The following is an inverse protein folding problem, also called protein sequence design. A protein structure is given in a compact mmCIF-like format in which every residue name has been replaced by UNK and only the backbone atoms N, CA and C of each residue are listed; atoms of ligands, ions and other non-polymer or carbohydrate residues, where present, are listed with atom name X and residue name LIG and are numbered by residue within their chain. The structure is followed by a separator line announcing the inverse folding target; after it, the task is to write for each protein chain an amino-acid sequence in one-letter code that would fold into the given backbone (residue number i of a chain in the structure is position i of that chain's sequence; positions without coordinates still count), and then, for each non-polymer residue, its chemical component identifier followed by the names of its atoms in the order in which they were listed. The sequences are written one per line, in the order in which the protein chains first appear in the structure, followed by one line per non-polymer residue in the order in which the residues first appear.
data_IF_933098223943
#
_entry.id   IF_933098223943
#
_cell.length_a   1.000
_cell.length_b   1.000
_cell.length_c   1.000
_cell.angle_alpha   90.00
_cell.angle_beta   90.00
_cell.angle_gamma   90.00
#
_symmetry.space_group_name_H-M   'P 1'
#
loop_
_entity.id
_entity.type
_entity.pdbx_description
1 polymer ?
#
# COMPACT_ATOMS: atom_id res chain seq x y z
N UNK A 1 -2.94 -26.59 4.72
CA UNK A 1 -3.14 -26.38 3.78
C UNK A 1 -2.46 -25.62 2.79
N UNK A 2 -1.76 -25.84 1.89
CA UNK A 2 -0.49 -25.40 1.41
C UNK A 2 -0.66 -25.23 -0.62
N UNK A 3 -0.99 -23.90 -0.85
CA UNK A 3 -1.14 -23.79 -2.22
C UNK A 3 0.09 -23.87 -2.61
N UNK A 4 -0.04 -24.25 -4.11
CA UNK A 4 1.23 -24.40 -4.81
C UNK A 4 2.13 -23.53 -5.38
N UNK A 5 1.45 -21.71 -5.72
CA UNK A 5 1.93 -21.03 -6.15
C UNK A 5 1.34 -19.58 -5.60
N UNK A 6 1.01 -19.69 -4.45
CA UNK A 6 -0.04 -18.27 -4.04
C UNK A 6 0.52 -18.19 -2.36
N UNK A 7 0.88 -17.67 -1.85
CA UNK A 7 0.31 -17.31 -0.13
C UNK A 7 -1.29 -17.58 0.48
N UNK A 8 -1.33 -17.99 1.40
CA UNK A 8 -2.68 -17.62 1.93
C UNK A 8 -2.42 -16.46 3.23
N UNK A 9 -3.33 -15.65 2.92
CA UNK A 9 -3.24 -14.48 4.31
C UNK A 9 -4.90 -14.37 4.50
N UNK A 10 -4.92 -13.87 5.63
CA UNK A 10 -5.93 -13.43 5.83
C UNK A 10 -6.01 -11.82 6.68
N UNK A 11 -6.69 -10.77 6.63
CA UNK A 11 -6.87 -9.51 7.04
C UNK A 11 -6.33 -9.55 8.46
N UNK A 12 -5.51 -8.71 8.70
CA UNK A 12 -4.55 -8.34 10.29
C UNK A 12 -5.59 -7.85 11.23
N UNK A 13 -6.76 -6.99 10.78
CA UNK A 13 -7.84 -6.85 11.70
C UNK A 13 -9.40 -7.27 11.29
N UNK A 14 -9.55 -6.34 10.49
CA UNK A 14 -10.76 -6.45 9.65
C UNK A 14 -10.32 -6.12 8.12
N UNK A 15 -11.51 -6.64 7.28
CA UNK A 15 -11.49 -6.29 5.97
C UNK A 15 -11.31 -4.68 5.47
N UNK A 16 -12.18 -3.64 6.16
CA UNK A 16 -12.58 -2.94 6.24
C UNK A 16 -11.89 -1.52 6.67
N UNK A 17 -11.28 -0.64 6.63
CA UNK A 17 -10.76 0.40 7.35
C UNK A 17 -11.68 1.79 6.92
N UNK A 18 -12.51 1.57 7.75
CA UNK A 18 -13.91 2.60 7.26
C UNK A 18 -14.33 3.05 8.84
N UNK A 19 -14.07 2.97 9.41
CA UNK A 19 -14.63 3.74 11.15
C UNK A 19 -13.72 4.33 11.73
N UNK A 20 -13.76 5.51 11.70
CA UNK A 20 -13.13 6.80 12.68
C UNK A 20 -13.96 7.00 14.31
N UNK A 21 -13.34 7.17 15.34
CA UNK A 21 -13.38 7.84 16.54
C UNK A 21 -13.39 9.02 16.53
N UNK A 22 -14.47 9.96 16.63
CA UNK A 22 -14.17 11.14 16.85
C UNK A 22 -14.98 11.54 17.97
N UNK A 23 -14.61 12.18 19.33
CA UNK A 23 -14.69 12.24 20.68
C UNK A 23 -15.06 10.83 21.10
N UNK A 24 -16.26 10.96 21.29
CA UNK A 24 -17.21 10.16 21.72
C UNK A 24 -17.69 8.60 20.94
N UNK A 25 -18.20 9.62 19.40
CA UNK A 25 -18.79 9.00 18.34
C UNK A 25 -17.65 8.31 17.69
N UNK A 26 -18.47 6.71 16.97
CA UNK A 26 -17.78 6.21 15.95
C UNK A 26 -18.70 6.64 14.64
N UNK A 27 -18.23 7.16 13.53
CA UNK A 27 -18.79 7.31 12.34
C UNK A 27 -18.05 6.64 11.02
N UNK A 28 -18.74 5.84 10.52
CA UNK A 28 -18.62 5.28 9.39
C UNK A 28 -18.39 5.63 8.23
N UNK A 29 -17.51 5.67 7.55
CA UNK A 29 -16.70 7.01 6.38
C UNK A 29 -16.82 5.85 4.64
N UNK A 30 -17.28 4.86 4.54
CA UNK A 30 -17.73 4.81 3.49
C UNK A 30 -18.98 4.93 3.65
N UNK A 31 -19.50 5.06 2.17
CA UNK A 31 -20.33 5.26 1.50
C UNK A 31 -20.89 3.48 0.83
N UNK A 32 -20.53 2.80 0.22
CA UNK A 32 -20.01 1.59 -0.57
C UNK A 32 -19.04 0.65 -0.04
N UNK A 33 -19.12 -0.82 0.10
CA UNK A 33 -18.65 -1.86 -0.18
C UNK A 33 -17.27 -2.03 -0.88
N UNK A 34 -17.84 -1.85 -2.19
CA UNK A 34 -17.06 -1.57 -3.08
C UNK A 34 -15.90 -0.50 -3.34
N UNK A 35 -15.21 0.12 -2.72
CA UNK A 35 -14.25 1.39 -2.72
C UNK A 35 -13.03 1.10 -1.81
N UNK A 36 -12.23 0.29 -3.01
CA UNK A 36 -11.17 0.08 -2.44
C UNK A 36 -10.00 1.08 -1.43
N UNK A 37 -10.55 2.52 -1.16
CA UNK A 37 -9.77 3.41 -0.24
C UNK A 37 -10.02 2.82 1.07
N UNK A 38 -11.54 2.12 1.13
CA UNK A 38 -11.77 1.83 2.55
C UNK A 38 -11.30 0.28 2.69
N UNK A 39 -10.82 -0.34 1.50
CA UNK A 39 -10.70 -1.93 2.48
C UNK A 39 -8.98 -1.99 3.12
N UNK A 40 -8.73 -3.26 3.93
CA UNK A 40 -7.82 -3.08 4.46
C UNK A 40 -6.89 -3.94 3.73
N UNK A 41 -5.45 -2.87 3.84
CA UNK A 41 -4.48 -3.08 2.71
C UNK A 41 -3.22 -4.05 4.03
N UNK A 42 -3.53 -4.59 5.13
CA UNK A 42 -2.78 -5.18 6.43
C UNK A 42 -3.12 -6.89 5.94
N UNK A 43 -2.07 -7.66 6.28
CA UNK A 43 -2.94 -8.76 5.78
C UNK A 43 -1.28 -9.72 7.16
N UNK A 44 -1.64 -10.62 7.23
CA UNK A 44 -1.04 -12.09 8.30
C UNK A 44 -1.00 -13.05 7.23
N UNK A 45 0.54 -13.48 7.10
CA UNK A 45 0.56 -14.37 5.97
C UNK A 45 -0.27 -15.89 7.17
N UNK A 46 -0.84 -16.30 6.76
CA UNK A 46 -1.34 -17.87 7.32
C UNK A 46 0.12 -19.52 6.55
N UNK A 47 -0.06 -19.20 5.05
CA UNK A 47 0.65 -20.02 4.72
C UNK A 47 1.45 -19.61 3.26
N UNK A 48 2.47 -20.50 3.20
CA UNK A 48 3.16 -20.18 2.40
C UNK A 48 3.51 -21.23 0.83
N UNK A 49 3.81 -20.40 -0.26
CA UNK A 49 3.59 -21.46 -1.43
C UNK A 49 4.29 -22.50 -1.15
N UNK A 50 4.10 -23.40 -2.24
CA UNK A 50 5.17 -25.05 -2.22
C UNK A 50 6.10 -24.40 -3.44
N UNK A 51 5.41 -24.03 -4.29
CA UNK A 51 6.57 -23.73 -5.68
C UNK A 51 7.83 -23.33 -5.35
N UNK A 52 8.07 -22.14 -4.44
CA UNK A 52 9.23 -21.41 -4.46
C UNK A 52 9.92 -21.49 -3.02
N UNK A 53 10.43 -20.51 -3.10
CA UNK A 53 11.28 -19.80 -1.49
C UNK A 53 10.95 -18.46 -1.53
N UNK A 54 10.32 -17.95 -0.59
CA UNK A 54 10.69 -16.26 -0.14
C UNK A 54 11.03 -16.26 1.37
N UNK A 55 11.89 -14.80 1.54
CA UNK A 55 11.78 -14.37 3.15
C UNK A 55 10.63 -14.02 3.31
N UNK A 56 9.25 -14.25 3.01
CA UNK A 56 8.14 -14.23 4.10
C UNK A 56 7.87 -15.25 4.35
N UNK A 57 7.40 -15.56 5.66
CA UNK A 57 7.17 -16.70 6.85
C UNK A 57 5.78 -16.60 7.36
N UNK A 58 5.29 -17.97 7.61
CA UNK A 58 3.88 -17.94 8.38
C UNK A 58 3.99 -16.71 9.70
N UNK A 59 2.96 -15.97 10.14
CA UNK A 59 3.07 -15.41 10.84
C UNK A 59 3.18 -13.37 10.51
N UNK A 60 4.29 -13.30 9.39
CA UNK A 60 4.78 -12.00 9.16
C UNK A 60 3.50 -11.39 8.86
N UNK A 61 3.66 -9.93 9.48
CA UNK A 61 2.84 -8.70 8.71
C UNK A 61 2.94 -8.34 7.58
N UNK A 62 1.94 -8.44 6.49
CA UNK A 62 2.52 -7.88 4.96
C UNK A 62 1.53 -6.68 4.65
N UNK A 63 1.95 -5.94 3.64
CA UNK A 63 1.29 -4.99 3.15
C UNK A 63 0.57 -5.37 1.72
N UNK A 64 -0.53 -5.50 1.64
CA UNK A 64 -1.11 -6.17 0.22
C UNK A 64 -1.88 -4.67 -0.76
N UNK A 65 -1.75 -5.11 -2.09
CA UNK A 65 -2.71 -4.71 -3.24
C UNK A 65 -4.11 -4.72 -2.54
N UNK A 66 -4.91 -3.24 -3.27
CA UNK A 66 -6.16 -2.82 -2.41
C UNK A 66 -7.51 -3.66 -2.70
N UNK A 67 -7.49 -4.43 -3.81
CA UNK A 67 -8.56 -5.52 -4.34
C UNK A 67 -8.38 -6.33 -3.85
N UNK A 68 -7.62 -7.37 -2.93
CA UNK A 68 -7.52 -8.20 -2.17
C UNK A 68 -8.32 -8.42 -1.49
N UNK A 69 -9.02 -7.76 -0.78
CA UNK A 69 -10.05 -7.97 0.18
C UNK A 69 -11.32 -7.46 0.07
N UNK A 70 -11.28 -6.92 -1.23
CA UNK A 70 -12.54 -6.52 -1.72
C UNK A 70 -14.30 -7.47 -2.05
N UNK A 71 -15.26 -6.77 -1.71
CA UNK A 71 -16.51 -6.76 -2.53
C UNK A 71 -16.93 -6.67 -3.63
N UNK A 72 -17.93 -7.16 -3.94
CA UNK A 72 -18.14 -6.28 -5.03
C UNK A 72 -19.85 -6.72 -5.51
N UNK A 73 -21.18 -6.24 -5.60
CA UNK A 73 -22.26 -6.05 -6.16
C UNK A 73 -22.58 -6.74 -7.37
N UNK A 74 -22.58 -7.97 -8.02
CA UNK A 74 -22.92 -8.70 -9.14
C UNK A 74 -24.35 -8.03 -10.25
N UNK A 75 -24.11 -8.14 -11.26
CA UNK A 75 -25.61 -7.71 -11.65
C UNK A 75 -27.04 -7.98 -11.17
N UNK A 76 -27.25 -8.75 -10.31
CA UNK A 76 -28.33 -8.91 -9.52
C UNK A 76 -28.60 -7.78 -8.16
N UNK A 77 -27.56 -7.59 -7.87
CA UNK A 77 -27.57 -6.43 -6.94
C UNK A 77 -27.02 -7.70 -5.22
N UNK A 78 -25.94 -8.90 -5.57
CA UNK A 78 -25.87 -9.97 -4.48
C UNK A 78 -24.37 -9.17 -4.33
N UNK A 79 -24.10 -9.74 -3.04
CA UNK A 79 -22.67 -9.30 -2.83
C UNK A 79 -21.91 -10.97 -3.16
N UNK A 80 -20.91 -10.47 -3.55
CA UNK A 80 -19.94 -11.06 -4.17
C UNK A 80 -18.34 -10.44 -3.65
N UNK A 81 -17.75 -11.95 -3.14
CA UNK A 81 -16.27 -11.89 -2.44
C UNK A 81 -15.10 -11.46 -4.29
N UNK A 82 -14.19 -11.13 -3.68
CA UNK A 82 -13.47 -11.04 -4.72
C UNK A 82 -12.79 -12.34 -5.35
N UNK A 83 -12.00 -12.57 -6.47
CA UNK A 83 -11.82 -13.72 -6.95
C UNK A 83 -10.52 -14.31 -5.92
N UNK A 84 -9.94 -13.79 -5.02
CA UNK A 84 -8.60 -14.34 -4.57
C UNK A 84 -9.05 -14.69 -3.12
N UNK A 85 -10.43 -14.49 -2.95
CA UNK A 85 -11.22 -15.22 -2.00
C UNK A 85 -11.51 -16.69 -1.74
N UNK A 86 -10.88 -17.12 -0.46
CA UNK A 86 -10.89 -19.08 -0.90
C UNK A 86 -12.13 -19.06 0.39
N UNK A 87 -11.80 -19.09 1.90
CA UNK A 87 -12.42 -20.04 3.08
C UNK A 87 -12.51 -19.22 3.96
N UNK A 88 -13.31 -18.90 5.26
CA UNK A 88 -12.54 -18.34 6.34
C UNK A 88 -12.25 -17.21 6.46
N UNK A 89 -12.42 -16.46 5.57
CA UNK A 89 -11.36 -15.12 5.53
C UNK A 89 -10.13 -15.08 4.91
N UNK A 90 -9.99 -16.26 4.35
CA UNK A 90 -8.76 -16.73 3.90
C UNK A 90 -8.85 -16.55 2.67
N UNK A 91 -7.47 -15.63 2.01
CA UNK A 91 -6.94 -15.31 0.63
C UNK A 91 -5.86 -16.11 0.10
N UNK A 92 -6.19 -16.02 -1.36
CA UNK A 92 -4.74 -16.33 -2.21
C UNK A 92 -4.34 -14.83 -2.46
N UNK A 93 -2.95 -14.75 -2.51
CA UNK A 93 -2.31 -14.00 -2.64
C UNK A 93 -0.94 -14.33 -3.25
N UNK A 94 -0.56 -13.40 -4.86
CA UNK A 94 0.30 -13.43 -5.37
C UNK A 94 1.69 -12.76 -4.54
N UNK A 95 3.06 -13.15 -5.15
CA UNK A 95 3.63 -12.65 -4.40
C UNK A 95 4.04 -11.09 -5.01
N UNK A 96 3.44 -10.61 -6.42
CA UNK A 96 3.29 -9.29 -6.97
C UNK A 96 2.10 -8.70 -6.39
N UNK A 97 1.40 -9.16 -5.53
CA UNK A 97 0.27 -8.47 -4.89
C UNK A 97 0.68 -8.28 -3.18
N UNK A 98 2.02 -8.74 -2.65
CA UNK A 98 2.97 -8.58 -1.81
C UNK A 98 3.88 -7.38 -1.86
N UNK A 99 3.18 -5.78 -1.47
CA UNK A 99 4.39 -4.75 -1.30
C UNK A 99 5.12 -4.12 -0.72
N UNK A 100 4.82 -4.84 0.97
CA UNK A 100 5.83 -4.79 2.26
C UNK A 100 5.35 -5.78 3.33
N UNK A 101 6.95 -6.19 3.56
CA UNK A 101 6.44 -7.01 4.13
C UNK A 101 7.71 -6.91 6.24
N UNK A 102 7.66 -6.59 7.02
CA UNK A 102 8.40 -6.88 8.09
C UNK A 102 9.79 -5.26 8.16
N UNK A 103 8.88 -4.26 6.96
CA UNK A 103 9.42 -3.31 6.84
C UNK A 103 10.02 -2.80 5.85
N UNK A 104 10.03 -4.22 4.98
CA UNK A 104 11.00 -3.84 3.97
C UNK A 104 10.00 -4.50 2.56
N UNK A 105 10.40 -3.51 1.46
CA UNK A 105 9.77 -4.11 0.31
C UNK A 105 9.91 -5.60 -0.36
N UNK A 106 8.81 -5.85 -1.21
CA UNK A 106 8.97 -6.74 -2.15
C UNK A 106 9.22 -6.72 -3.09
N UNK A 107 9.60 -7.37 -4.02
CA UNK A 107 10.17 -7.72 -5.40
C UNK A 107 11.06 -6.07 -5.80
N UNK A 108 10.68 -5.41 -6.70
CA UNK A 108 11.11 -3.86 -7.18
C UNK A 108 10.11 -2.81 -6.73
N UNK A 109 9.16 -3.32 -6.07
CA UNK A 109 8.59 -2.11 -5.64
C UNK A 109 9.00 -1.12 -4.31
N UNK A 110 8.83 0.25 -4.20
CA UNK A 110 9.58 1.11 -2.78
C UNK A 110 8.36 2.26 -2.74
N UNK A 111 8.52 2.77 -1.74
CA UNK A 111 7.49 3.28 -1.29
C UNK A 111 8.65 5.03 -0.89
N UNK A 112 7.52 5.93 -1.40
CA UNK A 112 8.07 7.68 -1.27
C UNK A 112 6.84 8.40 -0.50
N UNK A 113 7.64 9.41 0.57
CA UNK A 113 6.56 9.55 1.18
C UNK A 113 6.37 11.65 0.62
N UNK A 114 4.69 11.57 -0.10
CA UNK A 114 4.50 13.01 -0.26
C UNK A 114 5.13 13.97 0.41
N UNK A 115 5.40 15.58 -0.53
CA UNK A 115 5.97 16.64 0.04
C UNK A 115 5.01 17.58 0.06
N UNK A 116 5.00 18.49 1.03
CA UNK A 116 3.56 19.51 0.53
C UNK A 116 4.22 20.42 -0.37
N UNK A 117 2.68 20.74 -1.02
CA UNK A 117 2.95 22.06 -2.67
C UNK A 117 3.17 23.20 -1.50
N UNK A 118 4.44 23.67 -2.69
CA UNK A 118 4.61 25.15 -2.58
C UNK A 118 3.94 26.32 -3.38
N UNK A 119 3.34 26.32 -4.28
CA UNK A 119 2.84 26.71 -5.37
C UNK A 119 1.13 27.60 -4.57
N UNK A 120 1.08 28.72 -4.35
CA UNK A 120 0.13 29.54 -3.72
C UNK A 120 -1.26 29.21 -4.70
N UNK A 121 -0.67 28.92 -6.13
CA UNK A 121 -1.92 28.72 -7.01
C UNK A 121 -2.56 27.63 -7.27
N UNK A 122 -2.45 26.58 -6.76
CA UNK A 122 -2.57 25.17 -6.78
C UNK A 122 -3.27 25.21 -5.19
N UNK A 123 -4.66 24.25 -5.81
CA UNK A 123 -5.42 23.61 -4.37
C UNK A 123 -4.81 22.35 -4.25
N UNK A 124 -3.95 21.65 -4.64
CA UNK A 124 -2.88 20.46 -3.88
C UNK A 124 -2.63 20.87 -3.00
N UNK A 125 -2.70 19.82 -1.70
CA UNK A 125 -1.93 20.00 -0.78
C UNK A 125 -0.87 19.27 -1.30
N UNK A 126 0.05 18.46 -1.54
CA UNK A 126 0.67 17.82 -2.24
C UNK A 126 1.30 17.77 -3.15
N UNK A 127 2.63 18.11 -3.74
CA UNK A 127 3.48 18.59 -4.83
C UNK A 127 3.15 17.31 -5.97
N UNK A 128 2.63 17.73 -7.14
CA UNK A 128 2.58 16.52 -7.62
C UNK A 128 3.55 15.50 -8.20
N UNK A 129 3.40 14.34 -8.35
CA UNK A 129 4.66 13.71 -8.71
C UNK A 129 6.10 13.66 -8.10
N UNK A 130 6.31 14.27 -6.59
CA UNK A 130 7.42 14.64 -6.29
C UNK A 130 7.14 14.16 -4.98
N UNK A 131 8.05 13.13 -4.23
CA UNK A 131 8.76 12.95 -2.86
C UNK A 131 9.76 12.23 -1.93
N UNK A 132 9.97 11.97 -1.40
CA UNK A 132 10.93 11.51 -0.60
C UNK A 132 10.67 10.22 -0.66
N UNK A 133 12.15 9.29 -0.72
CA UNK A 133 12.25 7.82 -0.52
C UNK A 133 12.18 7.67 0.40
N UNK A 134 10.92 6.69 1.04
CA UNK A 134 11.35 6.22 2.32
C UNK A 134 11.99 4.81 2.76
N UNK A 135 11.34 3.75 1.89
CA UNK A 135 11.81 2.25 1.86
C UNK A 135 12.42 2.27 0.51
N UNK A 136 13.37 1.65 0.54
CA UNK A 136 13.71 1.66 -1.08
C UNK A 136 14.57 -0.07 -1.06
N UNK A 137 14.38 -1.02 -2.30
CA UNK A 137 14.55 -2.25 -2.51
C UNK A 137 15.89 -2.30 -3.51
N UNK A 138 16.76 -3.74 -3.15
CA UNK A 138 17.60 -3.89 -3.91
C UNK A 138 18.08 -2.75 -5.52
N UNK A 139 16.94 -2.82 -6.13
CA UNK A 139 17.07 -2.11 -7.42
C UNK A 139 16.99 -0.57 -7.33
N UNK A 140 16.39 -0.36 -6.82
CA UNK A 140 16.96 1.65 -6.30
C UNK A 140 18.20 1.86 -5.59
N UNK A 141 18.54 0.59 -4.78
CA UNK A 141 20.35 0.99 -4.39
C UNK A 141 21.02 0.45 -5.28
N UNK A 142 20.90 0.08 -5.96
CA UNK A 142 21.95 -0.34 -7.08
C UNK A 142 22.02 1.38 -8.46
N UNK A 143 20.94 1.75 -8.46
CA UNK A 143 20.97 3.03 -8.74
C UNK A 143 21.31 4.23 -8.29
N UNK A 144 21.90 3.75 -7.23
CA UNK A 144 22.40 4.61 -5.98
C UNK A 144 21.39 5.70 -5.20
N UNK A 145 19.66 5.17 -5.47
CA UNK A 145 18.66 6.45 -5.08
C UNK A 145 18.52 5.25 -3.49
N UNK A 146 19.03 5.96 -2.51
CA UNK A 146 18.61 5.61 -1.34
C UNK A 146 17.36 5.84 -0.46
N UNK A 147 17.27 5.70 0.74
CA UNK A 147 16.09 6.08 1.48
C UNK A 147 16.61 7.90 1.72
N UNK A 148 15.29 8.96 1.94
CA UNK A 148 15.84 10.34 2.15
C UNK A 148 16.57 10.54 1.13
N UNK A 149 15.86 10.55 -0.14
CA UNK A 149 15.94 11.12 -1.58
C UNK A 149 14.93 11.66 -1.94
N UNK A 150 15.39 12.96 -2.64
CA UNK A 150 13.89 13.46 -3.75
C UNK A 150 13.80 12.55 -4.66
N UNK A 151 12.87 12.38 -5.31
CA UNK A 151 12.71 12.08 -6.24
C UNK A 151 11.26 12.57 -7.22
N UNK A 152 11.16 12.11 -8.69
CA UNK A 152 10.08 12.37 -9.34
C UNK A 152 9.49 10.96 -10.01
N UNK A 153 8.58 11.07 -10.04
CA UNK A 153 7.75 9.67 -10.34
C UNK A 153 7.06 10.08 -10.99
N UNK A 154 6.60 9.06 -12.54
CA UNK A 154 5.56 8.75 -12.97
C UNK A 154 3.99 9.59 -12.86
N UNK A 155 3.10 9.99 -13.65
CA UNK A 155 1.67 10.02 -13.10
C UNK A 155 0.89 9.27 -13.34
N UNK A 156 0.37 9.04 -12.38
CA UNK A 156 -0.58 7.86 -12.16
C UNK A 156 -0.08 6.33 -11.70
N UNK A 157 1.34 6.22 -11.32
CA UNK A 157 2.05 5.22 -10.82
C UNK A 157 1.61 4.79 -8.99
N UNK A 158 1.42 5.81 -8.79
CA UNK A 158 1.44 5.26 -7.17
C UNK A 158 0.07 4.75 -6.33
N UNK A 159 0.51 3.77 -5.58
CA UNK A 159 -0.55 3.39 -4.95
C UNK A 159 -0.64 4.19 -3.00
N UNK A 160 -1.90 4.93 -2.74
CA UNK A 160 -1.97 5.15 -1.72
C UNK A 160 -1.73 3.80 -0.19
N UNK A 161 -1.08 4.42 0.91
CA UNK A 161 -0.88 3.21 1.97
C UNK A 161 -0.86 4.19 3.10
N UNK A 162 -0.84 3.93 4.31
CA UNK A 162 -0.96 4.97 5.34
C UNK A 162 -0.13 3.68 6.33
N UNK A 163 0.90 3.88 6.84
CA UNK A 163 1.66 2.65 7.31
C UNK A 163 2.59 3.71 8.43
N UNK A 164 2.08 3.16 9.85
CA UNK A 164 2.73 3.91 11.43
C UNK A 164 2.00 5.49 11.29
N UNK A 165 1.21 5.23 10.73
CA UNK A 165 0.12 7.09 10.76
C UNK A 165 0.68 8.14 9.61
N UNK A 166 1.70 7.71 9.06
CA UNK A 166 2.19 7.88 7.75
C UNK A 166 1.77 7.80 6.30
N UNK A 167 1.57 8.55 5.33
CA UNK A 167 0.50 8.45 4.18
C UNK A 167 2.08 8.53 3.29
N UNK A 168 2.10 7.55 2.15
CA UNK A 168 3.10 6.83 1.29
C UNK A 168 2.44 6.31 0.32
N UNK A 169 3.01 6.15 -0.82
CA UNK A 169 3.06 5.95 -2.29
C UNK A 169 3.40 4.84 -2.30
N UNK A 170 3.00 3.34 -2.84
CA UNK A 170 3.45 2.35 -3.30
C UNK A 170 3.97 2.83 -4.46
N UNK A 171 4.96 2.69 -5.56
CA UNK A 171 5.25 2.37 -6.63
C UNK A 171 5.99 1.24 -7.16
N UNK A 172 6.69 1.04 -8.25
CA UNK A 172 7.28 -0.11 -8.72
C UNK A 172 8.88 1.37 -9.29
N UNK A 173 9.99 0.17 -8.94
CA UNK A 173 11.15 0.87 -9.10
C UNK A 173 11.57 1.95 -10.22
N UNK A 174 10.77 1.55 -12.03
CA UNK A 174 10.60 1.69 -12.72
C UNK A 174 10.12 2.82 -12.77
N UNK A 175 8.80 3.24 -11.83
CA UNK A 175 8.37 4.65 -11.80
C UNK A 175 8.69 5.83 -11.84
N UNK A 176 9.87 5.39 -10.78
CA UNK A 176 11.06 6.65 -10.57
C UNK A 176 11.75 7.23 -12.09
N UNK A 177 11.29 8.59 -12.32
CA UNK A 177 11.81 8.96 -13.13
C UNK A 177 13.20 9.66 -13.00
N UNK A 178 13.22 10.68 -12.14
CA UNK A 178 14.26 11.53 -11.78
C UNK A 178 14.84 11.25 -9.93
N UNK A 179 15.75 11.76 -9.99
CA UNK A 179 16.49 12.11 -8.80
C UNK A 179 16.86 13.50 -8.83
N UNK A 180 16.87 14.13 -7.66
CA UNK A 180 17.03 15.59 -7.11
C UNK A 180 18.26 15.43 -5.77
N UNK A 181 18.73 16.25 -5.83
CA UNK A 181 19.83 17.14 -4.54
C UNK A 181 18.65 17.27 -3.84
N UNK A 182 18.51 16.65 -2.57
CA UNK A 182 17.93 17.04 -1.53
C UNK A 182 18.61 18.22 -0.54
N UNK A 183 17.81 19.69 -0.64
CA UNK A 183 18.14 20.74 -0.12
C UNK A 183 18.28 20.47 1.08
N UNK A 184 17.32 19.60 1.80
CA UNK A 184 16.83 20.05 3.08
C UNK A 184 15.32 21.01 3.42
N UNK A 185 15.19 21.68 2.26
CA UNK A 185 13.96 22.83 2.36
C UNK A 185 12.85 22.42 2.08
N UNK A 186 12.62 21.00 1.97
CA UNK A 186 10.91 20.37 1.74
C UNK A 186 10.38 19.62 2.64
N UNK A 187 9.13 20.38 2.97
CA UNK A 187 8.43 19.74 4.05
C UNK A 187 7.56 18.77 3.92
N UNK A 188 8.21 17.58 4.42
CA UNK A 188 7.59 15.85 4.45
C UNK A 188 5.67 16.19 4.78
N UNK A 189 4.85 15.32 4.59
CA UNK A 189 3.62 14.79 4.39
C UNK A 189 3.71 14.80 6.01
N UNK A 190 2.23 15.83 6.40
CA UNK A 190 2.03 15.71 8.54
C UNK A 190 0.87 15.15 7.72
N UNK A 191 0.30 14.18 9.15
CA UNK A 191 -1.30 13.69 8.92
C UNK A 191 -2.17 14.90 9.52
N UNK A 192 -1.97 15.84 10.04
CA UNK A 192 -2.44 17.02 10.00
C UNK A 192 -2.84 17.97 9.06
N UNK A 193 -2.83 17.48 8.26
CA UNK A 193 -3.66 18.06 6.76
C UNK A 193 -4.49 16.97 5.96
N UNK A 194 -5.17 16.34 6.56
CA UNK A 194 -6.50 15.60 6.13
C UNK A 194 -7.33 16.07 6.47
#
# INVERSE_FOLDING_TARGET
MKSLYNFIVKPLTTRYNNKKQIGDKTLIINTTIENHRFVSKEAVVVSVPAAYSSRIKVGDKVYVHHNLFRRWYDQKGRERNSSTYFKDDLYFCNISQIYMYNGKCNLDYCFVKPILNKDILSTEKEQPNVGIVKYSNSSLEALKITPGMLVTFTPNSEFEFVIDNERLYCMKSNDIALTHEHEGNEKEYNPSWA
#
